data_IF_121164513327
#
_entry.id   IF_121164513327
#
_cell.length_a   1.000
_cell.length_b   1.000
_cell.length_c   1.000
_cell.angle_alpha   90.00
_cell.angle_beta   90.00
_cell.angle_gamma   90.00
#
_symmetry.space_group_name_H-M   'P 1'
#
loop_
_entity.id
_entity.type
_entity.pdbx_description
1 polymer ?
#
# COMPACT_ATOMS: atom_id res chain seq x y z
N UNK A 1 -31.54 38.29 -29.85
CA UNK A 1 -32.42 37.30 -29.41
C UNK A 1 -32.02 35.78 -29.26
N UNK A 2 -32.26 35.05 -28.34
CA UNK A 2 -31.87 33.99 -28.24
C UNK A 2 -30.59 33.21 -28.30
N UNK A 3 -30.04 32.86 -27.17
CA UNK A 3 -30.11 32.17 -26.05
C UNK A 3 -29.30 30.90 -26.17
N UNK A 4 -28.32 30.31 -25.98
CA UNK A 4 -27.29 29.58 -25.77
C UNK A 4 -27.72 28.60 -24.64
N UNK A 5 -28.09 26.86 -24.95
CA UNK A 5 -28.69 26.03 -24.11
C UNK A 5 -27.64 24.81 -24.05
N UNK A 6 -27.64 24.17 -22.73
CA UNK A 6 -27.02 23.15 -22.21
C UNK A 6 -25.71 23.26 -21.55
N UNK A 7 -25.31 23.54 -20.28
CA UNK A 7 -24.81 22.25 -18.89
C UNK A 7 -23.31 22.42 -19.26
N UNK A 8 -22.78 23.48 -18.00
CA UNK A 8 -21.80 23.47 -17.82
C UNK A 8 -21.53 24.00 -16.31
N UNK A 9 -22.77 24.04 -15.43
CA UNK A 9 -23.15 24.45 -14.09
C UNK A 9 -22.83 23.65 -13.10
N UNK A 10 -22.93 22.48 -13.15
CA UNK A 10 -22.64 21.60 -11.91
C UNK A 10 -21.72 21.20 -11.11
N UNK A 11 -20.01 21.34 -11.43
CA UNK A 11 -19.14 20.48 -10.67
C UNK A 11 -18.12 21.91 -10.48
N UNK A 12 -18.49 23.55 -10.62
CA UNK A 12 -17.80 24.06 -10.07
C UNK A 12 -18.55 24.73 -8.34
N UNK A 13 -19.54 24.66 -8.09
CA UNK A 13 -20.44 25.73 -7.59
C UNK A 13 -20.22 25.30 -5.67
N UNK A 14 -19.98 23.37 -5.15
CA UNK A 14 -20.07 23.19 -4.10
C UNK A 14 -17.94 23.56 -2.87
N UNK A 15 -17.31 23.71 -4.01
CA UNK A 15 -15.86 23.71 -3.70
C UNK A 15 -15.72 25.60 -2.99
N UNK A 16 -16.10 26.39 -3.18
CA UNK A 16 -15.89 27.73 -2.56
C UNK A 16 -16.87 28.33 -1.52
N UNK A 17 -17.91 27.88 -1.17
CA UNK A 17 -19.02 28.02 -0.37
C UNK A 17 -18.44 28.02 1.17
N UNK A 18 -18.10 26.94 1.86
CA UNK A 18 -17.90 26.92 3.44
C UNK A 18 -16.56 27.49 3.79
N UNK A 19 -15.81 28.59 3.89
CA UNK A 19 -15.05 29.25 4.95
C UNK A 19 -14.21 28.72 5.76
N UNK A 20 -13.48 27.74 5.07
CA UNK A 20 -11.99 28.71 5.33
C UNK A 20 -11.24 30.16 4.74
N UNK A 21 -11.66 30.20 5.39
CA UNK A 21 -11.96 32.06 5.63
C UNK A 21 -11.37 32.03 6.98
N UNK A 22 -9.86 32.77 6.77
CA UNK A 22 -8.94 32.94 7.58
C UNK A 22 -8.95 32.74 8.91
N UNK A 23 -8.26 31.24 9.34
CA UNK A 23 -7.80 31.54 11.09
C UNK A 23 -6.24 31.39 11.24
N UNK A 24 -6.29 31.96 12.36
CA UNK A 24 -5.18 31.59 12.79
C UNK A 24 -4.16 30.46 12.52
N UNK A 25 -2.68 30.60 12.43
CA UNK A 25 -2.26 28.79 12.11
C UNK A 25 -2.27 27.85 13.08
N UNK A 26 -2.82 28.37 14.07
CA UNK A 26 -2.82 27.44 15.21
C UNK A 26 -4.29 26.70 15.22
N UNK A 27 -5.22 27.88 14.93
CA UNK A 27 -7.00 27.99 14.76
C UNK A 27 -7.09 26.80 13.78
N UNK A 28 -6.20 27.01 12.39
CA UNK A 28 -6.22 25.83 11.14
C UNK A 28 -5.77 24.47 11.56
N UNK A 29 -4.76 24.83 12.21
CA UNK A 29 -3.92 23.24 12.58
C UNK A 29 -5.22 22.46 13.61
N UNK A 30 -5.75 22.69 14.58
CA UNK A 30 -6.78 22.19 14.92
C UNK A 30 -7.89 21.55 14.50
N UNK A 31 -8.39 22.33 13.45
CA UNK A 31 -9.38 22.19 12.47
C UNK A 31 -8.72 20.62 11.89
N UNK A 32 -7.50 20.54 10.87
CA UNK A 32 -7.07 19.87 10.59
C UNK A 32 -6.97 18.53 11.45
N UNK A 33 -6.53 18.42 12.60
CA UNK A 33 -6.57 17.44 14.13
C UNK A 33 -8.08 17.09 13.85
N UNK A 34 -8.75 17.45 14.08
CA UNK A 34 -10.29 17.58 14.45
C UNK A 34 -10.97 16.44 13.12
N UNK A 35 -10.60 16.69 12.29
CA UNK A 35 -11.02 16.54 11.10
C UNK A 35 -10.39 15.12 10.83
N UNK A 36 -9.26 14.87 10.69
CA UNK A 36 -8.65 13.64 10.63
C UNK A 36 -8.86 12.33 11.82
N UNK A 37 -8.51 13.27 13.33
CA UNK A 37 -9.38 12.49 13.97
C UNK A 37 -11.42 11.67 14.04
N UNK A 38 -11.86 12.73 13.62
CA UNK A 38 -12.88 12.49 13.13
C UNK A 38 -13.06 11.17 12.02
N UNK A 39 -12.35 11.39 11.00
CA UNK A 39 -12.09 10.62 9.69
C UNK A 39 -11.40 9.25 10.62
N UNK A 40 -10.62 9.05 11.43
CA UNK A 40 -9.79 7.95 11.92
C UNK A 40 -10.73 7.17 13.04
N UNK A 41 -11.77 7.66 14.11
CA UNK A 41 -12.72 7.28 14.62
C UNK A 41 -13.53 6.44 13.72
N UNK A 42 -14.46 6.80 12.80
CA UNK A 42 -14.86 6.59 11.53
C UNK A 42 -14.52 5.15 10.82
N UNK A 43 -13.04 4.95 10.57
CA UNK A 43 -12.65 3.86 10.49
C UNK A 43 -12.48 2.97 11.07
N UNK A 44 -12.24 3.69 12.76
CA UNK A 44 -12.01 2.35 13.70
C UNK A 44 -13.36 1.41 13.55
N UNK A 45 -14.50 2.38 14.26
CA UNK A 45 -16.39 2.10 14.29
C UNK A 45 -16.27 0.95 12.53
N UNK A 46 -15.78 1.17 11.66
CA UNK A 46 -15.98 0.75 10.32
C UNK A 46 -15.37 -0.85 10.87
N UNK A 47 -14.28 -0.86 10.93
CA UNK A 47 -13.42 -2.25 10.30
C UNK A 47 -13.67 -2.93 12.00
N UNK A 48 -14.14 -2.10 13.48
CA UNK A 48 -14.58 -3.18 14.22
C UNK A 48 -16.04 -4.00 13.97
N UNK A 49 -16.60 -3.35 13.37
CA UNK A 49 -18.04 -3.88 12.91
C UNK A 49 -17.98 -5.28 12.14
N UNK A 50 -16.92 -4.46 11.17
CA UNK A 50 -16.34 -6.02 9.92
C UNK A 50 -15.89 -7.00 10.44
N UNK A 51 -15.20 -6.45 11.91
CA UNK A 51 -14.31 -7.59 12.51
C UNK A 51 -15.44 -8.63 13.38
N UNK A 52 -16.27 -7.98 14.37
CA UNK A 52 -17.65 -8.45 15.20
C UNK A 52 -18.41 -9.23 13.83
N UNK A 53 -18.65 -9.19 12.55
CA UNK A 53 -19.04 -9.82 11.28
C UNK A 53 -18.67 -11.07 11.36
N UNK A 54 -17.31 -11.33 11.12
CA UNK A 54 -16.19 -11.76 10.70
C UNK A 54 -15.95 -13.14 11.71
N UNK A 55 -16.57 -12.47 13.25
CA UNK A 55 -16.16 -13.37 14.45
C UNK A 55 -17.52 -14.17 14.70
N UNK A 56 -18.74 -13.51 14.18
CA UNK A 56 -19.60 -14.01 14.34
C UNK A 56 -20.32 -15.14 12.83
N UNK A 57 -19.29 -15.45 12.06
CA UNK A 57 -19.11 -16.04 10.98
C UNK A 57 -20.96 -15.71 9.70
N UNK A 58 -21.10 -14.53 10.17
CA UNK A 58 -22.23 -13.91 9.49
C UNK A 58 -21.53 -13.00 7.90
N UNK A 59 -20.59 -12.79 7.96
CA UNK A 59 -20.24 -12.56 6.93
C UNK A 59 -20.18 -12.95 5.47
N UNK A 60 -20.42 -12.15 4.65
CA UNK A 60 -19.99 -13.29 2.93
C UNK A 60 -18.63 -12.52 2.77
N UNK A 61 -17.78 -13.32 2.13
CA UNK A 61 -16.28 -13.50 2.30
C UNK A 61 -16.14 -12.06 1.25
N UNK A 62 -16.60 -12.37 0.04
CA UNK A 62 -16.73 -10.98 -1.40
C UNK A 62 -16.88 -9.62 -0.99
N UNK A 63 -18.26 -9.33 -0.08
CA UNK A 63 -18.51 -8.57 0.49
C UNK A 63 -17.79 -7.69 1.42
N UNK A 64 -17.38 -8.86 2.77
CA UNK A 64 -16.14 -8.09 3.48
C UNK A 64 -15.16 -7.44 3.08
N UNK A 65 -14.75 -7.74 1.75
CA UNK A 65 -13.65 -7.26 1.01
C UNK A 65 -13.34 -5.86 0.76
N UNK A 66 -15.02 -5.90 -0.17
CA UNK A 66 -15.44 -4.85 -1.03
C UNK A 66 -15.77 -3.74 -0.07
N UNK A 67 -16.25 -4.19 1.49
CA UNK A 67 -16.46 -2.89 2.61
C UNK A 67 -14.89 -2.70 3.09
N UNK A 68 -14.33 -3.74 3.46
CA UNK A 68 -13.04 -3.25 3.59
C UNK A 68 -12.25 -2.66 2.46
N UNK A 69 -12.11 -2.46 1.72
CA UNK A 69 -11.46 -1.44 0.52
C UNK A 69 -12.86 0.37 0.52
N UNK A 70 -13.88 -0.29 0.67
CA UNK A 70 -14.81 1.09 0.65
C UNK A 70 -14.51 1.46 2.23
N UNK A 71 -14.10 1.82 3.06
CA UNK A 71 -13.42 1.82 4.59
C UNK A 71 -12.34 2.44 4.54
N UNK A 72 -11.21 1.95 3.82
CA UNK A 72 -9.91 2.41 3.51
C UNK A 72 -10.22 3.64 2.57
N UNK A 73 -10.24 3.21 1.38
CA UNK A 73 -10.94 4.62 0.54
C UNK A 73 -11.29 5.71 1.25
N UNK A 74 -12.49 5.67 1.58
CA UNK A 74 -12.92 6.76 2.44
C UNK A 74 -11.79 7.71 3.01
N UNK A 75 -10.76 6.79 3.94
CA UNK A 75 -10.18 7.51 4.88
C UNK A 75 -9.34 7.75 4.44
N UNK A 76 -8.53 7.37 2.96
CA UNK A 76 -7.46 7.80 2.37
C UNK A 76 -8.10 8.73 1.32
N UNK A 77 -8.92 9.58 1.17
CA UNK A 77 -9.50 10.44 -0.03
C UNK A 77 -9.38 11.61 1.45
N UNK A 78 -9.88 11.37 2.49
CA UNK A 78 -9.80 12.40 3.85
C UNK A 78 -8.26 12.95 3.73
N UNK A 79 -7.26 11.77 3.81
CA UNK A 79 -5.92 11.82 4.68
C UNK A 79 -5.10 12.66 3.07
N UNK A 80 -5.51 12.54 2.04
CA UNK A 80 -4.93 12.86 0.68
C UNK A 80 -5.54 14.35 0.67
N UNK A 81 -6.66 14.74 0.66
CA UNK A 81 -7.16 15.95 1.02
C UNK A 81 -6.06 17.26 2.04
N UNK A 82 -5.60 16.33 3.14
CA UNK A 82 -4.75 17.04 4.02
C UNK A 82 -3.03 16.88 3.38
N UNK A 83 -3.41 15.94 2.80
CA UNK A 83 -1.54 16.60 2.41
C UNK A 83 -1.71 17.04 1.32
N UNK A 84 -2.48 17.51 0.75
CA UNK A 84 -2.85 18.55 -0.81
C UNK A 84 -3.17 19.87 -0.02
N UNK A 85 -3.77 20.22 1.04
CA UNK A 85 -3.99 21.43 1.22
C UNK A 85 -3.26 21.79 2.13
N UNK A 86 -2.40 21.33 3.39
CA UNK A 86 -1.28 21.53 4.00
C UNK A 86 0.24 21.30 4.02
N UNK A 87 0.88 22.03 3.89
CA UNK A 87 1.74 22.31 3.18
C UNK A 87 3.36 21.85 4.41
N UNK A 88 3.00 21.44 5.51
CA UNK A 88 3.64 21.31 6.60
C UNK A 88 3.77 20.09 6.98
N UNK A 89 4.78 19.27 6.49
CA UNK A 89 5.61 17.55 6.37
C UNK A 89 6.01 17.38 7.92
N UNK A 90 6.01 18.33 8.93
CA UNK A 90 6.38 18.03 10.03
C UNK A 90 5.01 17.92 11.00
N UNK A 91 4.47 18.50 10.65
CA UNK A 91 2.91 18.32 11.42
C UNK A 91 2.33 16.97 10.62
N UNK A 92 2.01 16.69 9.26
CA UNK A 92 1.40 15.74 8.55
C UNK A 92 2.32 14.12 9.22
N UNK A 93 3.52 14.63 9.57
CA UNK A 93 4.11 13.21 10.02
C UNK A 93 3.59 12.77 11.60
N UNK A 94 3.33 14.23 12.56
CA UNK A 94 2.81 14.26 13.62
C UNK A 94 0.94 13.48 13.52
N UNK A 95 0.27 14.10 12.42
CA UNK A 95 -1.30 13.06 12.29
C UNK A 95 -0.88 11.61 11.84
N UNK A 96 0.32 11.69 11.16
CA UNK A 96 0.42 9.96 10.52
C UNK A 96 0.63 8.90 11.97
N UNK A 97 2.12 9.68 12.75
CA UNK A 97 2.15 8.86 14.00
C UNK A 97 0.99 8.89 15.20
N UNK A 98 0.01 9.77 14.94
CA UNK A 98 -0.95 9.68 15.86
C UNK A 98 -1.71 8.63 15.38
N UNK A 99 -2.40 8.69 14.37
CA UNK A 99 -3.35 7.34 13.10
C UNK A 99 -2.61 6.01 13.22
N UNK A 100 -1.64 6.13 13.21
CA UNK A 100 -0.45 4.46 13.56
C UNK A 100 -0.65 4.35 14.82
N UNK A 101 -0.84 5.06 16.09
CA UNK A 101 -0.62 4.70 17.00
C UNK A 101 -3.11 4.31 17.76
N UNK A 102 -3.66 4.94 17.04
CA UNK A 102 -4.91 4.50 17.19
C UNK A 102 -5.31 3.35 16.66
N UNK A 103 -5.07 3.16 14.84
CA UNK A 103 -5.25 1.92 14.57
C UNK A 103 -4.52 0.68 14.77
N UNK A 104 -3.29 1.13 15.60
CA UNK A 104 -2.52 -0.18 15.65
C UNK A 104 -3.46 -1.75 15.86
N UNK A 105 -4.26 -1.71 16.83
CA UNK A 105 -4.88 -2.88 17.35
C UNK A 105 -5.77 -3.32 16.28
N UNK A 106 -6.11 -2.88 15.29
CA UNK A 106 -6.58 -3.31 14.14
C UNK A 106 -5.70 -3.48 12.80
N UNK A 107 -4.98 -2.98 12.31
CA UNK A 107 -4.03 -2.70 11.34
C UNK A 107 -3.18 -3.86 11.32
N UNK A 108 -2.55 -3.92 12.90
CA UNK A 108 -1.45 -5.17 13.73
C UNK A 108 -2.16 -6.53 13.38
N UNK A 109 -3.37 -6.69 13.18
CA UNK A 109 -3.69 -8.26 12.67
C UNK A 109 -3.23 -8.71 11.62
N UNK A 110 -3.29 -7.76 10.26
CA UNK A 110 -2.85 -8.22 8.97
C UNK A 110 -0.95 -7.79 9.06
N UNK A 111 -0.63 -9.25 8.56
CA UNK A 111 0.43 -9.72 8.84
C UNK A 111 1.58 -8.83 7.57
N UNK A 112 0.86 -8.34 6.60
CA UNK A 112 1.45 -7.15 5.37
C UNK A 112 1.39 -5.79 6.23
N UNK A 113 -0.24 -5.36 6.83
CA UNK A 113 0.29 -4.18 7.21
C UNK A 113 0.94 -4.06 8.69
N UNK A 114 1.57 -4.47 9.49
CA UNK A 114 1.49 -4.75 10.38
C UNK A 114 3.21 -4.71 10.14
N UNK A 115 3.76 -5.47 9.08
CA UNK A 115 4.93 -5.67 8.51
C UNK A 115 5.62 -4.17 7.68
N UNK A 116 4.55 -3.44 7.39
CA UNK A 116 4.75 -2.45 6.42
C UNK A 116 4.37 -0.78 7.60
N UNK A 117 4.09 -1.19 8.76
CA UNK A 117 4.07 -0.05 10.07
C UNK A 117 5.59 -0.33 10.79
N UNK A 118 5.74 -1.32 11.15
CA UNK A 118 7.02 -1.40 12.10
C UNK A 118 8.37 -1.43 11.00
N UNK A 119 8.34 -1.97 10.09
CA UNK A 119 9.59 -2.47 9.47
C UNK A 119 10.87 -3.19 10.07
N UNK A 120 10.37 -4.53 10.29
CA UNK A 120 11.22 -5.08 11.47
C UNK A 120 12.79 -5.15 11.16
N UNK A 121 13.37 -4.84 9.93
CA UNK A 121 14.68 -5.24 9.55
C UNK A 121 14.93 -3.56 9.86
N UNK A 122 14.21 -2.14 9.71
CA UNK A 122 15.10 -1.48 9.81
C UNK A 122 14.76 -0.82 8.78
N UNK A 123 14.56 -1.10 7.74
CA UNK A 123 14.04 -0.65 6.19
C UNK A 123 12.87 -0.81 5.49
N UNK A 124 12.48 -0.38 4.30
CA UNK A 124 11.28 -0.24 3.60
C UNK A 124 11.42 -1.66 2.94
N UNK A 125 10.90 -2.42 2.55
CA UNK A 125 10.97 -3.51 1.24
C UNK A 125 11.73 -4.70 1.40
N UNK A 126 12.38 -4.98 2.84
CA UNK A 126 12.77 -6.35 3.11
C UNK A 126 12.29 -6.95 2.08
N UNK A 127 13.55 -8.06 2.72
CA UNK A 127 13.27 -9.38 1.56
C UNK A 127 12.25 -10.17 2.19
N UNK A 128 11.61 -10.45 3.22
CA UNK A 128 10.66 -11.23 4.15
C UNK A 128 9.12 -10.49 3.12
N UNK A 129 9.22 -9.28 3.70
CA UNK A 129 7.87 -8.41 2.95
C UNK A 129 7.38 -8.84 1.26
N UNK A 130 9.07 -8.85 0.98
CA UNK A 130 9.34 -8.96 -0.86
C UNK A 130 8.53 -10.49 -0.87
N UNK A 131 8.88 -11.16 -0.43
CA UNK A 131 8.65 -12.55 -0.32
C UNK A 131 7.15 -13.35 -0.55
N UNK A 132 6.54 -12.39 0.49
CA UNK A 132 5.32 -12.69 1.09
C UNK A 132 4.45 -12.39 0.14
N UNK A 133 4.98 -10.44 -0.63
CA UNK A 133 4.31 -10.15 -1.89
C UNK A 133 4.05 -11.24 -2.94
N UNK A 134 5.58 -11.78 -3.84
CA UNK A 134 5.73 -12.39 -4.63
C UNK A 134 4.76 -13.70 -4.28
N UNK A 135 4.73 -14.70 -3.37
CA UNK A 135 3.76 -15.55 -2.64
C UNK A 135 2.39 -15.53 -3.16
N UNK A 136 1.99 -14.02 -2.90
CA UNK A 136 0.72 -13.99 -3.13
C UNK A 136 -0.35 -14.86 -2.45
N UNK A 137 -0.17 -14.87 -1.25
CA UNK A 137 -1.11 -15.32 -0.23
C UNK A 137 -1.39 -14.83 1.26
N UNK A 138 -2.21 -14.71 1.79
CA UNK A 138 -2.77 -14.33 3.05
C UNK A 138 -1.85 -15.01 3.87
N UNK A 139 -1.39 -14.37 4.94
CA UNK A 139 -0.64 -14.64 6.11
C UNK A 139 -1.65 -14.97 7.91
N UNK A 140 -2.39 -14.21 7.29
CA UNK A 140 -3.39 -13.87 9.10
C UNK A 140 -4.55 -14.15 8.75
N UNK A 141 -5.47 -14.56 10.05
CA UNK A 141 -6.74 -14.91 9.71
C UNK A 141 -7.67 -13.64 10.88
N UNK A 142 -9.17 -14.18 10.32
CA UNK A 142 -10.26 -13.47 10.84
C UNK A 142 -9.93 -11.76 9.96
N UNK A 143 -10.19 -10.27 10.59
CA UNK A 143 -9.93 -9.71 9.61
C UNK A 143 -8.62 -9.19 9.52
N UNK A 144 -7.29 -9.84 10.09
CA UNK A 144 -6.27 -9.90 9.60
C UNK A 144 -6.05 -10.24 7.99
N UNK A 145 -7.01 -11.60 7.94
CA UNK A 145 -6.67 -12.01 6.57
C UNK A 145 -7.49 -11.24 5.49
N UNK A 146 -8.44 -10.47 5.28
CA UNK A 146 -8.85 -9.20 4.77
C UNK A 146 -7.89 -8.18 4.41
N UNK A 147 -7.12 -7.81 5.65
CA UNK A 147 -6.34 -6.65 5.88
C UNK A 147 -5.27 -7.37 4.58
N UNK A 148 -4.91 -8.79 4.74
CA UNK A 148 -3.36 -8.88 3.77
C UNK A 148 -4.25 -8.96 2.35
N UNK A 149 -5.40 -9.44 1.90
CA UNK A 149 -5.46 -9.68 0.44
C UNK A 149 -5.92 -8.44 0.23
N UNK A 150 -6.37 -7.19 0.76
CA UNK A 150 -6.09 -5.81 0.51
C UNK A 150 -5.04 -5.33 0.30
N UNK A 151 -3.62 -5.38 0.93
CA UNK A 151 -2.31 -4.76 0.67
C UNK A 151 -1.82 -6.00 -0.64
N UNK A 152 -2.27 -7.03 -0.62
CA UNK A 152 -1.45 -7.79 -1.74
C UNK A 152 -2.39 -7.44 -2.97
N UNK A 153 -3.90 -7.12 -2.95
CA UNK A 153 -4.29 -6.95 -4.17
C UNK A 153 -3.65 -5.15 -4.56
N UNK A 154 -3.53 -4.62 -4.00
CA UNK A 154 -2.69 -3.21 -3.89
C UNK A 154 -2.05 -3.24 -5.69
N UNK A 155 -2.39 -1.73 -6.06
CA UNK A 155 -1.31 -1.29 -7.00
C UNK A 155 0.40 -1.57 -6.85
N UNK A 156 0.51 -1.19 -5.72
CA UNK A 156 1.98 -1.75 -5.17
C UNK A 156 2.40 -2.67 -5.12
N UNK A 157 1.99 -3.80 -4.31
CA UNK A 157 1.83 -5.37 -4.33
C UNK A 157 1.48 -6.06 -5.84
N UNK A 158 0.68 -5.90 -6.69
CA UNK A 158 0.36 -6.01 -7.73
C UNK A 158 1.82 -5.84 -9.24
N UNK A 159 2.25 -4.36 -8.74
CA UNK A 159 3.61 -4.13 -9.28
C UNK A 159 4.73 -4.74 -8.96
N UNK A 160 5.01 -5.06 -7.72
CA UNK A 160 6.23 -5.99 -7.46
C UNK A 160 6.19 -7.20 -8.19
N UNK A 161 5.05 -8.15 -8.23
CA UNK A 161 4.90 -9.31 -8.90
C UNK A 161 5.13 -9.04 -10.42
N UNK A 162 4.94 -7.91 -11.07
CA UNK A 162 4.69 -7.39 -12.46
C UNK A 162 5.79 -7.35 -12.91
N UNK A 163 6.84 -6.39 -12.11
CA UNK A 163 8.81 -6.17 -11.85
C UNK A 163 9.25 -7.65 -12.38
N UNK A 164 8.70 -7.83 -11.56
CA UNK A 164 9.40 -9.63 -11.28
C UNK A 164 9.71 -10.08 -12.71
N UNK A 165 8.46 -10.26 -13.30
CA UNK A 165 8.04 -11.17 -14.45
C UNK A 165 8.86 -10.52 -15.40
N UNK A 166 8.57 -9.00 -15.83
CA UNK A 166 9.54 -8.65 -16.41
C UNK A 166 11.20 -8.43 -16.83
N UNK A 167 11.84 -8.38 -15.37
CA UNK A 167 12.78 -8.69 -15.51
C UNK A 167 13.63 -10.19 -15.46
N UNK A 168 12.67 -11.01 -14.98
CA UNK A 168 12.79 -12.51 -15.45
C UNK A 168 13.08 -12.70 -17.72
N UNK A 169 11.73 -11.47 -17.43
CA UNK A 169 12.31 -11.92 -19.28
C UNK A 169 13.07 -11.03 -20.13
N UNK A 170 13.37 -9.87 -19.48
CA UNK A 170 14.58 -9.56 -20.24
C UNK A 170 15.91 -9.88 -19.61
N UNK A 171 16.37 -10.80 -18.87
CA UNK A 171 17.21 -11.58 -18.00
C UNK A 171 17.65 -12.70 -19.14
N UNK A 172 16.26 -13.25 -18.88
CA UNK A 172 15.85 -14.91 -20.08
C UNK A 172 16.65 -14.43 -21.57
N UNK A 173 15.99 -13.19 -22.41
CA UNK A 173 16.06 -12.94 -23.25
C UNK A 173 18.16 -12.54 -23.37
N UNK A 174 18.49 -11.41 -22.67
CA UNK A 174 19.80 -11.42 -22.70
C UNK A 174 20.55 -13.03 -22.48
N UNK A 175 20.11 -13.96 -21.73
CA UNK A 175 20.95 -15.51 -21.70
C UNK A 175 21.05 -16.11 -22.39
N UNK A 176 19.54 -15.89 -23.50
CA UNK A 176 19.30 -16.90 -25.00
C UNK A 176 20.67 -16.60 -26.23
N UNK A 177 20.90 -15.65 -26.09
CA UNK A 177 22.28 -15.08 -27.21
C UNK A 177 23.40 -15.32 -27.02
N UNK A 178 23.90 -15.61 -25.65
CA UNK A 178 24.83 -15.38 -24.87
C UNK A 178 25.57 -16.80 -24.48
N UNK A 179 27.02 -17.16 -24.70
CA UNK A 179 27.56 -17.90 -23.73
C UNK A 179 28.46 -17.62 -23.00
N UNK A 180 28.60 -17.97 -21.59
CA UNK A 180 28.97 -17.72 -20.28
C UNK A 180 29.30 -15.99 -20.18
N UNK A 181 28.02 -15.62 -20.51
CA UNK A 181 27.76 -14.11 -20.00
C UNK A 181 28.15 -14.09 -18.18
N UNK A 182 28.52 -12.96 -17.44
CA UNK A 182 29.17 -12.90 -16.17
C UNK A 182 27.69 -12.15 -15.87
N UNK A 183 26.89 -11.95 -14.99
CA UNK A 183 25.78 -11.60 -14.39
C UNK A 183 26.18 -10.84 -12.99
N UNK A 184 25.69 -9.54 -12.21
CA UNK A 184 26.02 -9.09 -11.48
C UNK A 184 24.54 -8.78 -10.90
N UNK A 185 24.33 -9.64 -9.85
CA UNK A 185 22.99 -8.58 -9.13
C UNK A 185 23.23 -8.01 -7.81
N UNK A 186 22.70 -7.31 -7.56
CA UNK A 186 23.13 -6.00 -6.28
C UNK A 186 21.74 -5.63 -5.57
N UNK A 187 21.80 -5.80 -4.74
CA UNK A 187 20.33 -5.90 -3.74
C UNK A 187 19.54 -7.04 -3.99
N UNK A 188 20.25 -7.85 -4.07
CA UNK A 188 19.36 -9.51 -4.65
C UNK A 188 18.69 -10.03 -3.72
N UNK A 189 18.25 -10.12 -2.83
CA UNK A 189 17.44 -10.33 -1.91
C UNK A 189 17.22 -11.45 -2.39
N UNK A 190 16.11 -12.49 -1.80
CA UNK A 190 15.74 -13.52 -2.38
C UNK A 190 15.94 -14.60 -3.59
N UNK A 191 16.56 -13.14 -4.44
CA UNK A 191 17.12 -13.74 -6.15
C UNK A 191 16.33 -14.66 -6.70
N UNK A 192 14.61 -14.07 -6.28
CA UNK A 192 13.66 -14.45 -6.73
C UNK A 192 13.39 -14.58 -8.13
N UNK A 193 13.63 -13.55 -9.00
CA UNK A 193 14.20 -13.03 -10.26
C UNK A 193 14.92 -14.60 -11.38
N UNK A 194 15.82 -14.42 -10.80
CA UNK A 194 16.59 -16.04 -11.20
C UNK A 194 15.88 -17.42 -10.59
N UNK A 195 14.72 -17.83 -9.97
CA UNK A 195 14.85 -18.81 -9.73
C UNK A 195 13.81 -20.06 -10.84
N UNK A 196 13.13 -18.65 -11.19
CA UNK A 196 12.05 -19.57 -12.66
C UNK A 196 12.83 -19.21 -14.54
N UNK A 197 14.06 -18.82 -13.82
CA UNK A 197 15.24 -18.82 -15.43
C UNK A 197 16.37 -19.71 -14.90
N UNK A 198 16.37 -20.78 -14.51
CA UNK A 198 17.27 -21.39 -14.07
C UNK A 198 17.94 -22.00 -15.21
N UNK A 199 16.94 -22.86 -15.93
CA UNK A 199 16.89 -23.34 -17.00
C UNK A 199 18.19 -22.74 -17.96
N UNK A 200 17.79 -21.49 -18.56
CA UNK A 200 18.52 -20.62 -19.06
C UNK A 200 19.56 -20.05 -18.92
N UNK A 201 19.60 -19.79 -17.34
CA UNK A 201 21.20 -19.80 -16.54
C UNK A 201 22.14 -20.83 -16.76
N UNK A 202 21.94 -21.69 -17.17
CA UNK A 202 22.48 -23.12 -17.15
C UNK A 202 22.87 -23.46 -18.56
N UNK A 203 21.98 -23.27 -19.56
CA UNK A 203 22.18 -23.38 -21.10
C UNK A 203 23.00 -22.32 -21.67
N UNK A 204 22.98 -21.23 -20.85
CA UNK A 204 24.01 -19.99 -20.94
C UNK A 204 25.10 -20.40 -20.58
N UNK A 205 25.44 -21.13 -19.66
CA UNK A 205 26.88 -21.78 -18.49
C UNK A 205 27.14 -19.84 -17.86
N UNK A 206 25.77 -18.63 -17.76
CA UNK A 206 25.73 -17.94 -16.81
C UNK A 206 26.86 -17.94 -15.30
N UNK A 207 27.71 -17.06 -15.31
CA UNK A 207 28.24 -16.99 -14.13
C UNK A 207 27.64 -15.78 -13.54
N UNK A 208 26.64 -16.01 -12.36
CA UNK A 208 25.81 -15.37 -11.27
C UNK A 208 26.72 -14.87 -10.42
N UNK A 209 26.47 -13.41 -9.72
CA UNK A 209 27.15 -13.10 -8.83
C UNK A 209 26.27 -12.37 -8.29
N UNK A 210 26.04 -12.80 -7.20
CA UNK A 210 24.51 -11.75 -6.06
C UNK A 210 25.65 -11.38 -5.41
N UNK A 211 24.92 -9.96 -4.95
CA UNK A 211 25.76 -9.00 -3.34
C UNK A 211 24.18 -8.74 -2.77
N UNK A 212 23.83 -9.02 -1.67
CA UNK A 212 23.46 -7.81 -0.79
C UNK A 212 24.10 -7.44 0.71
N UNK A 213 23.45 -6.28 1.26
CA UNK A 213 23.64 -5.69 2.89
C UNK A 213 23.05 -6.91 3.33
N UNK A 214 21.77 -7.23 3.28
CA UNK A 214 20.81 -8.35 3.84
C UNK A 214 21.59 -9.65 3.98
N UNK A 215 22.10 -9.94 5.72
CA UNK A 215 22.51 -11.09 5.62
C UNK A 215 21.13 -12.04 6.02
N UNK A 216 20.04 -12.01 6.11
CA UNK A 216 19.24 -12.85 5.99
C UNK A 216 18.49 -13.10 4.54
N UNK A 217 19.08 -12.12 3.36
CA UNK A 217 18.82 -12.76 1.86
C UNK A 217 19.14 -13.85 1.05
#
# INVERSE_FOLDING_TARGET
MGEISVREEDRGLNFEKHKIAYLKKGEEKQAWVDYINGATDELIERLSELENEINSGDNEPEGTLVMLHRALDQFLDKAELIEQSEGDMDFIKELRTEFQRKTDHLFSKGYIFNRARTWPQGYQGDHKTLETIYRNMPLSSGLGYYLDLAALGSNLAVGVRNRIKVLQGLVKEELTGRIKPNVLNIACGSCRELVEITPEIIDSKANIFCIDNDEDA
#
